data_IF_623242425344
#
_entry.id   IF_623242425344
#
_cell.length_a   1.000
_cell.length_b   1.000
_cell.length_c   1.000
_cell.angle_alpha   90.00
_cell.angle_beta   90.00
_cell.angle_gamma   90.00
#
_symmetry.space_group_name_H-M   'P 1'
#
loop_
_entity.id
_entity.type
_entity.pdbx_description
1 polymer ?
#
# COMPACT_ATOMS: atom_id res chain seq x y z
N UNK A 1 -3.38 -29.77 -29.36
CA UNK A 1 -2.87 -28.63 -30.48
C UNK A 1 -4.27 -27.28 -29.85
N UNK A 2 -3.87 -26.50 -28.89
CA UNK A 2 -4.24 -25.21 -28.43
C UNK A 2 -3.75 -25.43 -27.61
N UNK A 3 -2.84 -24.50 -27.29
CA UNK A 3 -2.15 -23.19 -27.35
C UNK A 3 -2.54 -22.49 -26.13
N UNK A 4 -1.34 -22.90 -24.78
CA UNK A 4 -0.50 -21.65 -24.80
C UNK A 4 -1.42 -20.15 -24.26
N UNK A 5 -2.16 -19.70 -22.88
CA UNK A 5 -1.85 -18.37 -22.68
C UNK A 5 -1.77 -18.31 -21.04
N UNK A 6 -0.47 -18.21 -20.74
CA UNK A 6 0.50 -17.88 -19.53
C UNK A 6 -0.04 -16.52 -19.83
N UNK A 7 -1.10 -15.44 -18.86
CA UNK A 7 -1.15 -14.26 -18.81
C UNK A 7 -0.34 -13.76 -17.20
N UNK A 8 0.71 -13.82 -17.24
CA UNK A 8 1.30 -12.95 -16.23
C UNK A 8 0.96 -11.54 -15.87
N UNK A 9 -0.36 -11.55 -14.98
CA UNK A 9 -0.68 -10.26 -14.42
C UNK A 9 0.33 -9.81 -13.70
N UNK A 10 1.53 -9.79 -13.31
CA UNK A 10 2.30 -8.73 -12.68
C UNK A 10 3.17 -8.11 -13.67
N UNK A 11 2.82 -7.53 -14.30
CA UNK A 11 3.58 -6.60 -16.06
C UNK A 11 2.29 -5.71 -15.83
N UNK A 12 2.09 -4.74 -15.10
CA UNK A 12 2.03 -3.34 -15.62
C UNK A 12 2.10 -2.04 -14.20
N UNK A 13 3.28 -2.11 -13.57
CA UNK A 13 3.70 -0.82 -13.02
C UNK A 13 5.01 -0.69 -13.87
N UNK A 14 4.80 0.82 -14.17
CA UNK A 14 6.67 1.44 -14.95
C UNK A 14 7.32 1.40 -13.91
N UNK A 15 8.54 1.23 -14.23
CA UNK A 15 9.25 1.36 -13.47
C UNK A 15 9.67 2.64 -13.23
N UNK A 16 8.56 3.51 -12.04
CA UNK A 16 9.15 4.95 -11.61
C UNK A 16 9.96 4.76 -10.60
N UNK A 17 11.02 5.56 -11.19
CA UNK A 17 11.94 5.92 -10.30
C UNK A 17 11.84 6.04 -9.15
N UNK A 18 13.14 4.67 -8.46
CA UNK A 18 12.50 4.74 -6.94
C UNK A 18 13.17 5.78 -6.68
N UNK A 19 12.57 6.70 -6.09
CA UNK A 19 13.13 7.92 -5.24
C UNK A 19 14.33 7.68 -3.70
N UNK A 20 14.55 7.49 -3.86
CA UNK A 20 15.69 7.39 -2.62
C UNK A 20 15.00 8.01 -1.60
N UNK A 21 14.97 6.93 -0.32
CA UNK A 21 14.80 7.37 1.11
C UNK A 21 14.93 9.06 1.56
N UNK A 22 16.16 9.54 0.93
CA UNK A 22 17.06 10.91 1.31
C UNK A 22 16.36 12.15 0.33
N UNK A 23 15.75 11.87 -0.90
CA UNK A 23 14.59 12.76 -1.59
C UNK A 23 13.23 13.01 -1.17
N UNK A 24 12.85 12.13 -0.47
CA UNK A 24 11.40 12.08 0.16
C UNK A 24 11.17 12.72 1.57
N UNK A 25 12.68 12.41 2.35
CA UNK A 25 12.32 12.94 3.84
C UNK A 25 11.97 14.32 3.94
N UNK A 26 12.66 15.43 3.15
CA UNK A 26 12.82 16.48 3.67
C UNK A 26 11.34 17.09 3.03
N UNK A 27 9.85 16.19 2.27
CA UNK A 27 8.49 16.56 1.72
C UNK A 27 8.24 16.10 2.91
N UNK A 28 8.62 15.82 4.11
CA UNK A 28 7.96 14.88 5.13
C UNK A 28 7.93 15.63 6.89
N UNK A 29 8.91 16.94 6.52
CA UNK A 29 9.33 17.61 7.62
C UNK A 29 7.65 18.30 7.92
N UNK A 30 7.34 18.25 9.33
CA UNK A 30 6.06 18.87 10.14
C UNK A 30 5.12 17.79 9.70
N UNK A 31 5.16 16.61 9.44
CA UNK A 31 3.81 16.06 9.41
C UNK A 31 4.70 14.70 10.44
N UNK A 32 3.12 14.52 11.68
CA UNK A 32 3.53 13.60 12.31
C UNK A 32 3.53 11.76 12.03
N UNK A 33 4.55 11.29 12.58
CA UNK A 33 4.71 9.61 12.16
C UNK A 33 3.46 9.51 11.77
N UNK A 34 2.18 9.58 12.29
CA UNK A 34 0.96 8.81 12.73
C UNK A 34 0.27 9.05 11.29
N UNK A 35 0.43 10.17 10.37
CA UNK A 35 -0.10 10.60 9.26
C UNK A 35 0.64 10.35 8.14
N UNK A 36 2.00 10.20 8.28
CA UNK A 36 2.92 9.76 7.16
C UNK A 36 2.56 8.20 7.07
N UNK A 37 2.27 7.21 8.33
CA UNK A 37 2.36 5.94 8.58
C UNK A 37 0.45 5.94 7.75
N UNK A 38 -0.31 6.21 8.15
CA UNK A 38 -1.68 6.51 7.89
C UNK A 38 -1.66 6.72 5.92
N UNK A 39 -1.13 7.84 5.54
CA UNK A 39 -1.33 7.43 3.89
C UNK A 39 -0.39 6.96 3.51
N UNK A 40 0.80 6.31 3.58
CA UNK A 40 1.54 5.32 3.31
C UNK A 40 1.16 3.72 3.04
N UNK A 41 0.06 3.74 4.76
CA UNK A 41 -0.88 2.44 4.32
C UNK A 41 -1.70 2.40 3.39
N UNK A 42 -2.79 3.88 3.45
CA UNK A 42 -3.53 3.92 2.53
C UNK A 42 -3.61 3.87 1.07
N UNK A 43 -2.34 4.61 0.85
CA UNK A 43 -2.20 4.83 -0.53
C UNK A 43 -1.29 2.93 -1.23
N UNK A 44 -1.00 2.17 0.19
CA UNK A 44 -0.37 0.58 -0.48
C UNK A 44 -1.94 0.20 -0.35
N UNK A 45 -2.63 -0.22 0.05
CA UNK A 45 -4.22 -0.37 0.31
C UNK A 45 -4.54 -0.20 -1.18
N UNK A 46 -4.55 0.98 -1.82
CA UNK A 46 -5.22 1.28 -2.38
C UNK A 46 -4.60 0.60 -4.25
N UNK A 47 -3.38 0.57 -4.62
CA UNK A 47 -2.17 0.08 -5.54
C UNK A 47 -2.56 -1.43 -5.25
N UNK A 48 -3.09 -2.03 -4.41
CA UNK A 48 -2.95 -3.14 -3.86
C UNK A 48 -4.49 -3.89 -3.85
N UNK A 49 -5.66 -3.00 -4.63
CA UNK A 49 -6.89 -3.07 -5.06
C UNK A 49 -7.63 -3.59 -3.53
N UNK A 50 -6.95 -3.09 -2.30
CA UNK A 50 -7.72 -3.47 -1.23
C UNK A 50 -6.87 -4.59 -0.25
N UNK A 51 -6.04 -5.66 -1.24
CA UNK A 51 -6.06 -6.76 -0.71
C UNK A 51 -4.97 -6.95 0.13
N UNK A 52 -5.45 -6.85 1.62
CA UNK A 52 -4.41 -6.55 2.93
C UNK A 52 -3.42 -7.70 3.43
N UNK A 53 -3.27 -8.81 2.16
CA UNK A 53 -2.60 -9.81 2.51
C UNK A 53 -1.14 -9.15 1.45
N UNK A 54 -1.71 -8.71 0.32
CA UNK A 54 -0.47 -8.41 -0.30
C UNK A 54 0.32 -6.88 0.39
N UNK A 55 -0.71 -6.02 0.43
CA UNK A 55 -0.52 -4.56 1.57
C UNK A 55 0.36 -5.17 2.15
N UNK A 56 -0.09 -5.86 2.78
CA UNK A 56 1.23 -6.27 4.28
C UNK A 56 3.04 -6.32 3.62
N UNK A 57 2.44 -7.33 3.03
CA UNK A 57 3.18 -8.35 2.64
C UNK A 57 4.54 -6.74 1.60
N UNK A 58 4.22 -5.76 1.06
CA UNK A 58 4.79 -4.76 0.85
C UNK A 58 5.34 -3.69 1.50
N UNK A 59 4.48 -3.27 3.01
CA UNK A 59 4.88 -2.52 4.06
C UNK A 59 5.99 -3.39 4.60
N UNK A 60 5.67 -4.65 4.73
CA UNK A 60 6.81 -5.44 5.71
C UNK A 60 6.53 -5.64 7.21
N UNK A 61 5.23 -5.50 7.29
CA UNK A 61 4.75 -5.47 8.22
C UNK A 61 3.59 -7.06 8.27
N UNK A 62 2.98 -7.22 9.64
CA UNK A 62 2.11 -8.59 9.78
C UNK A 62 0.84 -8.25 9.52
N UNK A 63 0.00 -9.07 8.68
CA UNK A 63 -1.46 -9.06 8.39
C UNK A 63 -2.19 -8.40 9.47
N UNK A 64 -1.88 -8.89 10.96
CA UNK A 64 -2.40 -8.32 11.85
C UNK A 64 -2.56 -7.00 12.13
N UNK A 65 -1.23 -6.38 12.32
CA UNK A 65 -0.78 -5.19 12.28
C UNK A 65 -1.43 -4.31 11.16
N UNK A 66 -1.46 -4.74 10.04
CA UNK A 66 -2.43 -4.09 8.88
C UNK A 66 -3.64 -3.56 9.51
N UNK A 67 -4.25 -5.12 10.19
CA UNK A 67 -5.97 -5.03 10.41
C UNK A 67 -5.78 -4.29 11.13
N UNK A 68 -5.21 -4.02 12.13
CA UNK A 68 -5.86 -2.95 13.62
C UNK A 68 -5.51 -1.61 13.16
N UNK A 69 -4.12 -1.20 12.33
CA UNK A 69 -4.40 -0.18 11.31
C UNK A 69 -5.93 0.10 10.81
N UNK A 70 -6.45 -0.96 9.62
CA UNK A 70 -7.72 -0.31 9.11
C UNK A 70 -8.89 -0.17 10.08
N UNK A 71 -8.91 -0.54 11.28
CA UNK A 71 -9.55 -0.97 11.90
C UNK A 71 -9.58 1.12 12.26
N UNK A 72 -8.41 1.05 13.11
CA UNK A 72 -8.12 2.83 13.84
C UNK A 72 -8.41 3.64 12.60
N UNK A 73 -8.09 3.03 11.26
CA UNK A 73 -8.42 4.21 10.28
C UNK A 73 -9.75 4.88 9.83
N UNK A 74 -10.22 3.37 9.80
CA UNK A 74 -12.03 3.39 9.80
C UNK A 74 -12.69 3.65 10.87
N UNK A 75 -12.35 3.73 12.22
CA UNK A 75 -12.54 4.48 14.00
C UNK A 75 -12.57 5.81 13.49
N UNK A 76 -11.43 6.04 13.16
CA UNK A 76 -11.43 7.44 12.77
C UNK A 76 -11.49 8.44 11.39
N UNK A 77 -12.38 8.03 10.89
CA UNK A 77 -13.88 8.49 10.10
C UNK A 77 -12.38 8.39 7.95
N UNK A 78 -11.76 7.60 8.34
CA UNK A 78 -10.59 7.42 6.88
C UNK A 78 -11.78 6.31 6.13
N UNK A 79 -11.39 6.91 4.29
CA UNK A 79 -12.27 5.92 3.47
C UNK A 79 -10.94 4.82 3.77
N UNK A 80 -11.35 3.49 3.58
CA UNK A 80 -10.55 3.17 3.75
C UNK A 80 -10.52 1.69 2.60
N UNK A 81 -10.41 1.74 1.37
CA UNK A 81 -9.98 1.06 -0.22
C UNK A 81 -10.41 -0.82 0.48
N UNK A 82 -11.89 -0.96 0.45
CA UNK A 82 -12.19 -2.30 0.48
C UNK A 82 -11.96 -2.96 -0.92
N UNK A 83 -11.62 -4.32 -0.20
CA UNK A 83 -11.54 -5.23 -1.65
C UNK A 83 -12.87 -5.90 -2.06
N UNK A 84 -13.26 -5.85 -3.17
CA UNK A 84 -14.29 -6.49 -3.80
C UNK A 84 -14.07 -8.47 -3.85
#
# INVERSE_FOLDING_TARGET
>A
MTQEMHVRASQLLPDAPAVAPGQVVPLLIGATVQEIERELVLQTLARCEGNRTHAARVLGVSVRTLRNKIRQYSADGAEVPAHH
#
